data_IF_917650145200
#
_entry.id   IF_917650145200
#
_cell.length_a   1.000
_cell.length_b   1.000
_cell.length_c   1.000
_cell.angle_alpha   90.00
_cell.angle_beta   90.00
_cell.angle_gamma   90.00
#
_symmetry.space_group_name_H-M   'P 1'
#
loop_
_entity.id
_entity.type
_entity.pdbx_description
1 polymer ?
#
# COMPACT_ATOMS: atom_id res chain seq x y z
N UNK A 1 14.23 -10.57 -19.18
CA UNK A 1 13.55 -10.10 -17.92
C UNK A 1 14.95 -10.88 -17.11
N UNK A 2 15.55 -9.95 -15.91
CA UNK A 2 16.74 -10.96 -15.44
C UNK A 2 15.89 -11.74 -14.17
N UNK A 3 15.92 -12.62 -14.10
CA UNK A 3 15.46 -13.25 -13.14
C UNK A 3 16.44 -13.26 -11.58
N UNK A 4 15.33 -12.65 -10.87
CA UNK A 4 16.11 -12.13 -9.53
C UNK A 4 16.54 -13.17 -8.57
N UNK A 5 17.58 -13.85 -8.43
CA UNK A 5 18.29 -14.56 -7.64
C UNK A 5 17.97 -13.82 -6.18
N UNK A 6 16.94 -14.04 -5.43
CA UNK A 6 17.21 -13.92 -4.05
C UNK A 6 17.81 -14.54 -3.33
N UNK A 7 18.66 -14.82 -2.49
CA UNK A 7 19.43 -16.07 -2.01
C UNK A 7 19.41 -15.30 -0.20
N UNK A 8 18.14 -15.67 0.24
CA UNK A 8 17.94 -15.97 1.70
C UNK A 8 18.34 -17.22 2.04
N UNK A 9 19.37 -16.73 3.32
CA UNK A 9 20.44 -17.69 3.78
C UNK A 9 19.21 -18.67 4.09
N UNK A 10 19.75 -20.12 3.54
CA UNK A 10 19.23 -21.32 3.80
C UNK A 10 18.26 -21.20 3.06
N UNK A 11 17.25 -21.05 2.16
CA UNK A 11 16.29 -21.76 1.44
C UNK A 11 16.31 -21.13 -0.20
N UNK A 12 16.63 -21.88 -0.47
CA UNK A 12 17.24 -21.08 -2.71
C UNK A 12 15.92 -21.21 -3.39
N UNK A 13 14.61 -21.17 -2.73
CA UNK A 13 13.44 -20.85 -3.14
C UNK A 13 12.37 -20.40 -2.66
N UNK A 14 12.92 -19.39 -1.85
CA UNK A 14 12.11 -18.07 -1.03
C UNK A 14 12.45 -16.37 -2.14
N UNK A 15 12.11 -16.68 -3.22
CA UNK A 15 12.10 -15.59 -3.98
C UNK A 15 10.65 -14.70 -3.44
N UNK A 16 10.98 -13.90 -2.42
CA UNK A 16 9.79 -12.95 -2.34
C UNK A 16 9.73 -11.38 -3.32
N UNK A 17 10.49 -11.67 -4.15
CA UNK A 17 10.28 -9.85 -5.13
C UNK A 17 10.16 -10.94 -6.48
N UNK A 18 9.81 -12.20 -7.27
CA UNK A 18 9.12 -12.81 -7.69
C UNK A 18 7.90 -11.90 -8.32
N UNK A 19 8.11 -11.25 -9.60
CA UNK A 19 6.32 -10.99 -10.06
C UNK A 19 5.95 -12.33 -10.57
N UNK A 20 5.94 -13.18 -11.40
CA UNK A 20 5.55 -14.57 -11.37
C UNK A 20 5.06 -15.48 -10.58
N UNK A 21 5.41 -14.94 -8.80
CA UNK A 21 5.56 -15.74 -8.25
C UNK A 21 4.02 -14.99 -7.74
N UNK A 22 3.96 -13.72 -7.27
CA UNK A 22 2.76 -13.34 -7.08
C UNK A 22 1.76 -13.12 -8.19
N UNK A 23 2.17 -13.33 -9.42
CA UNK A 23 1.05 -13.89 -10.79
C UNK A 23 0.19 -14.90 -10.15
N UNK A 24 0.46 -16.15 -9.54
CA UNK A 24 0.24 -17.37 -9.29
C UNK A 24 -0.45 -17.22 -7.82
N UNK A 25 -0.10 -15.74 -6.87
CA UNK A 25 -1.11 -15.71 -5.61
C UNK A 25 0.12 -15.19 -4.57
N UNK A 26 -0.42 -14.90 -3.60
CA UNK A 26 0.59 -14.56 -2.63
C UNK A 26 1.59 -15.96 -1.88
N UNK A 27 2.80 -15.85 -1.63
CA UNK A 27 3.53 -16.90 -1.84
C UNK A 27 3.06 -17.16 0.05
N UNK A 28 2.52 -17.33 0.55
CA UNK A 28 1.40 -17.37 1.93
C UNK A 28 2.96 -18.50 2.59
N UNK A 29 2.92 -19.91 2.04
CA UNK A 29 3.54 -20.96 2.72
C UNK A 29 5.15 -20.54 2.73
N UNK A 30 6.02 -19.09 1.66
CA UNK A 30 7.11 -19.07 1.70
C UNK A 30 7.24 -17.40 3.41
N UNK A 31 6.16 -17.31 3.09
CA UNK A 31 6.15 -15.95 4.27
C UNK A 31 5.95 -16.76 5.81
N UNK A 32 5.67 -17.62 6.03
CA UNK A 32 5.49 -18.78 6.97
C UNK A 32 6.44 -19.22 7.62
N UNK A 33 7.36 -19.88 6.63
CA UNK A 33 8.45 -20.23 7.01
C UNK A 33 9.77 -19.25 7.55
N UNK A 34 9.60 -17.97 6.74
CA UNK A 34 10.33 -17.02 7.65
C UNK A 34 10.25 -16.29 8.54
N UNK A 35 8.49 -16.21 8.44
CA UNK A 35 8.44 -15.59 10.12
C UNK A 35 9.01 -17.02 11.09
N UNK A 36 8.84 -18.09 10.75
CA UNK A 36 9.58 -19.10 12.02
C UNK A 36 10.60 -19.36 12.14
N UNK A 37 11.61 -19.39 10.99
CA UNK A 37 13.01 -19.33 11.00
C UNK A 37 13.70 -18.54 11.01
N UNK A 38 13.46 -17.34 9.67
CA UNK A 38 13.97 -16.08 9.18
C UNK A 38 12.98 -14.83 9.65
N UNK A 39 12.73 -14.46 10.55
CA UNK A 39 12.04 -13.08 10.29
C UNK A 39 12.56 -11.86 9.83
N UNK A 40 13.61 -11.91 10.40
CA UNK A 40 14.47 -10.78 9.99
C UNK A 40 15.53 -11.29 8.65
N UNK A 41 15.58 -10.99 7.63
CA UNK A 41 16.64 -11.70 6.48
C UNK A 41 16.67 -10.44 5.97
N UNK A 42 18.22 -10.72 4.98
CA UNK A 42 18.54 -9.79 4.13
C UNK A 42 18.04 -10.37 2.66
N UNK A 43 18.10 -9.50 1.73
CA UNK A 43 17.09 -9.94 0.28
C UNK A 43 18.11 -9.44 -0.49
N UNK A 44 19.09 -10.27 -1.42
CA UNK A 44 20.25 -9.67 -2.50
C UNK A 44 19.24 -9.63 -3.84
N UNK A 45 19.38 -8.82 -4.24
CA UNK A 45 19.23 -8.58 -5.43
C UNK A 45 20.15 -7.94 -6.71
N UNK A 46 19.70 -8.98 -8.38
CA UNK A 46 20.55 -8.55 -8.88
C UNK A 46 20.79 -7.12 -9.68
N UNK A 47 19.75 -6.65 -9.44
CA UNK A 47 19.67 -4.98 -10.36
C UNK A 47 19.31 -4.40 -9.19
N UNK A 48 20.42 -4.14 -8.27
CA UNK A 48 20.60 -2.97 -7.28
C UNK A 48 20.44 -3.57 -6.12
N UNK A 49 20.63 -2.77 -5.04
CA UNK A 49 20.68 -2.71 -3.32
C UNK A 49 20.05 -4.07 -2.45
N UNK A 50 20.37 -4.69 -1.95
CA UNK A 50 19.39 -5.35 -1.51
C UNK A 50 18.63 -4.91 -0.22
N UNK A 51 17.65 -5.53 0.08
CA UNK A 51 16.78 -4.93 1.61
C UNK A 51 17.00 -5.88 2.52
N UNK A 52 16.52 -5.46 3.75
CA UNK A 52 16.03 -6.37 4.99
C UNK A 52 14.69 -6.35 4.79
N UNK A 53 14.41 -7.72 4.39
CA UNK A 53 13.19 -7.98 4.77
C UNK A 53 12.42 -8.26 6.45
N UNK A 54 11.33 -7.84 6.73
CA UNK A 54 10.88 -8.26 8.19
C UNK A 54 9.64 -8.65 8.19
N UNK A 55 8.88 -9.87 8.52
CA UNK A 55 8.59 -10.67 8.34
C UNK A 55 7.47 -10.71 9.75
N UNK A 56 8.01 -10.33 10.61
CA UNK A 56 7.18 -10.56 11.83
C UNK A 56 6.14 -9.47 12.23
N UNK A 57 5.16 -9.25 12.91
CA UNK A 57 4.31 -7.98 12.92
C UNK A 57 4.87 -7.43 14.01
N UNK A 58 5.10 -7.91 15.22
CA UNK A 58 5.87 -7.02 16.44
C UNK A 58 7.28 -6.29 16.01
N UNK A 59 7.83 -6.67 14.89
CA UNK A 59 9.13 -6.51 14.06
C UNK A 59 8.63 -4.89 13.41
N UNK A 60 7.56 -5.15 12.45
CA UNK A 60 7.42 -4.51 11.51
C UNK A 60 6.33 -2.93 12.73
N UNK A 61 6.04 -3.15 13.61
CA UNK A 61 5.35 -2.05 14.58
C UNK A 61 6.44 -1.42 15.11
N UNK A 62 7.44 -2.09 15.64
CA UNK A 62 8.45 -1.72 15.98
C UNK A 62 9.79 -0.63 15.23
N UNK A 63 9.50 -1.27 14.26
CA UNK A 63 10.16 -0.37 13.08
C UNK A 63 8.90 0.80 12.71
N UNK A 64 8.06 0.69 11.90
CA UNK A 64 7.25 1.46 12.03
C UNK A 64 6.92 2.53 13.28
N UNK A 65 7.23 2.64 14.12
CA UNK A 65 6.59 3.38 15.32
C UNK A 65 8.78 4.40 15.83
N UNK A 66 9.71 4.28 15.24
CA UNK A 66 10.57 4.44 15.52
C UNK A 66 11.16 5.19 13.61
N UNK A 67 10.26 6.12 14.27
CA UNK A 67 10.95 7.32 13.28
C UNK A 67 12.61 7.89 13.09
N UNK A 68 13.27 7.90 14.23
CA UNK A 68 14.46 8.27 14.54
C UNK A 68 15.76 7.68 13.79
N UNK A 69 15.22 6.02 13.98
CA UNK A 69 16.25 4.71 13.29
C UNK A 69 15.88 4.49 11.64
N UNK A 70 14.44 4.26 11.98
CA UNK A 70 14.08 4.11 10.43
C UNK A 70 13.27 5.16 9.68
N UNK A 71 13.32 6.05 8.88
CA UNK A 71 13.24 7.18 7.62
C UNK A 71 12.73 6.92 6.87
N UNK A 72 11.34 7.35 6.36
CA UNK A 72 10.67 6.81 5.24
C UNK A 72 11.01 8.32 4.17
N UNK A 73 12.23 9.09 4.69
CA UNK A 73 12.35 10.31 3.47
C UNK A 73 13.35 9.83 2.26
N UNK A 74 13.89 8.78 2.05
CA UNK A 74 14.96 8.11 1.09
C UNK A 74 13.47 7.21 0.30
N UNK A 75 12.55 7.18 0.16
CA UNK A 75 11.12 6.72 -0.34
C UNK A 75 10.50 5.74 0.36
N UNK A 76 9.48 4.94 -0.05
CA UNK A 76 9.00 4.04 0.54
C UNK A 76 8.60 2.64 -0.89
N UNK A 77 9.22 2.86 -1.43
CA UNK A 77 9.13 1.45 -2.88
C UNK A 77 10.19 0.74 -2.75
N UNK A 78 9.65 -0.56 -3.88
CA UNK A 78 11.05 -1.54 -3.63
C UNK A 78 12.17 -1.36 -4.83
N UNK A 79 10.96 -0.52 -5.20
CA UNK A 79 12.41 -0.27 -6.66
C UNK A 79 12.94 1.38 -6.51
N UNK A 80 14.05 0.95 -7.11
CA UNK A 80 15.56 2.15 -6.70
C UNK A 80 14.62 3.10 -7.83
N UNK A 81 15.03 4.15 -6.81
CA UNK A 81 15.11 5.38 -7.23
C UNK A 81 15.89 6.16 -7.49
N UNK A 82 16.03 7.24 -8.24
CA UNK A 82 17.39 8.65 -8.16
C UNK A 82 16.80 9.70 -7.05
N UNK A 83 17.44 10.15 -5.94
CA UNK A 83 17.03 11.28 -5.40
C UNK A 83 16.10 12.22 -6.48
N UNK A 84 16.26 12.39 -7.62
CA UNK A 84 15.39 13.78 -8.42
C UNK A 84 14.32 12.59 -8.54
N UNK A 85 13.80 11.71 -8.67
CA UNK A 85 12.27 10.85 -8.94
C UNK A 85 11.59 11.05 -7.35
N UNK A 86 12.55 10.66 -6.50
CA UNK A 86 12.30 10.67 -4.88
C UNK A 86 11.29 11.72 -4.95
N UNK A 87 12.24 13.08 -5.23
CA UNK A 87 11.22 14.06 -4.83
C UNK A 87 10.49 14.55 -5.87
N UNK A 88 10.46 14.32 -6.82
CA UNK A 88 9.23 14.63 -8.31
C UNK A 88 7.95 13.68 -7.40
N UNK A 89 8.35 13.18 -6.62
CA UNK A 89 7.03 12.41 -6.16
C UNK A 89 6.70 11.90 -5.26
N UNK A 90 7.01 12.83 -4.42
CA UNK A 90 7.38 12.98 -2.70
C UNK A 90 5.90 13.72 -2.20
N UNK A 91 5.27 12.91 -1.42
CA UNK A 91 3.99 12.58 -0.74
C UNK A 91 4.12 13.37 0.89
N UNK A 92 3.33 13.05 1.65
CA UNK A 92 3.56 13.60 3.12
C UNK A 92 4.08 11.82 3.34
N UNK A 93 3.76 10.90 3.14
CA UNK A 93 4.30 9.32 3.82
C UNK A 93 5.89 9.26 3.60
N UNK A 94 6.61 9.97 2.08
CA UNK A 94 7.69 9.80 2.22
C UNK A 94 8.31 11.09 2.85
N UNK A 95 8.13 11.46 4.19
CA UNK A 95 8.83 12.26 5.18
C UNK A 95 9.02 11.75 6.42
N UNK A 96 9.68 12.55 7.53
CA UNK A 96 9.57 11.89 8.63
C UNK A 96 8.96 13.67 9.72
N UNK A 97 8.74 13.11 10.59
CA UNK A 97 8.37 14.42 12.07
C UNK A 97 9.67 15.52 11.94
N UNK A 98 9.25 16.53 11.54
CA UNK A 98 7.74 17.11 11.82
C UNK A 98 7.05 17.51 10.97
N UNK A 99 8.13 17.25 9.41
CA UNK A 99 6.79 17.68 8.31
C UNK A 99 5.74 17.12 8.10
N UNK A 100 6.16 15.24 8.57
CA UNK A 100 4.95 14.71 8.40
C UNK A 100 3.37 14.58 9.47
N UNK A 101 4.10 15.23 10.58
CA UNK A 101 3.10 15.26 11.44
C UNK A 101 2.52 16.58 10.81
N UNK A 102 2.56 17.66 10.33
CA UNK A 102 2.07 18.53 10.42
C UNK A 102 1.15 18.46 9.29
N UNK A 103 1.72 17.83 8.13
CA UNK A 103 0.86 17.45 6.79
C UNK A 103 -0.43 16.67 7.34
N UNK A 104 -0.17 15.20 8.41
CA UNK A 104 -1.16 14.21 9.06
C UNK A 104 -1.50 15.20 9.72
N UNK A 105 -1.72 16.20 10.27
CA UNK A 105 -2.87 16.53 11.51
C UNK A 105 -4.02 17.33 10.76
N UNK A 106 -3.49 18.10 9.93
CA UNK A 106 -4.77 18.44 8.98
C UNK A 106 -5.68 17.81 7.95
N UNK A 107 -4.74 16.54 7.94
CA UNK A 107 -5.64 15.18 7.41
C UNK A 107 -6.82 14.62 7.97
N UNK A 108 -6.13 14.23 9.26
CA UNK A 108 -7.19 13.36 10.36
C UNK A 108 -8.24 14.25 10.97
N UNK A 109 -8.44 15.34 10.58
CA UNK A 109 -9.53 16.21 10.73
C UNK A 109 -10.85 15.85 9.89
N UNK A 110 -10.67 15.43 8.30
CA UNK A 110 -11.17 15.45 7.86
C UNK A 110 -11.31 13.96 7.50
N UNK A 111 -10.87 13.11 8.65
CA UNK A 111 -11.24 11.30 8.83
C UNK A 111 -11.73 11.38 9.66
N UNK A 112 -11.99 12.27 10.35
CA UNK A 112 -12.43 12.24 12.34
C UNK A 112 -13.18 10.97 12.05
N UNK A 113 -13.60 10.22 13.30
CA UNK A 113 -15.13 9.01 13.34
C UNK A 113 -16.33 10.16 13.37
N UNK A 114 -16.01 11.01 13.47
CA UNK A 114 -17.52 12.31 13.44
C UNK A 114 -17.38 12.14 12.12
N UNK A 115 -16.55 13.07 11.46
CA UNK A 115 -16.54 13.10 9.29
C UNK A 115 -17.40 11.51 9.01
N UNK A 116 -16.47 10.61 9.20
CA UNK A 116 -16.35 9.23 8.48
C UNK A 116 -18.00 9.30 9.03
N UNK A 117 -18.82 8.87 9.98
CA UNK A 117 -19.89 8.61 10.38
C UNK A 117 -20.66 9.35 9.61
N UNK A 118 -20.63 11.07 9.03
CA UNK A 118 -21.61 12.04 8.37
C UNK A 118 -21.53 11.50 6.77
N UNK A 119 -20.57 10.87 6.47
CA UNK A 119 -20.26 10.32 5.07
C UNK A 119 -21.34 9.16 4.92
N UNK A 120 -21.82 8.24 5.86
CA UNK A 120 -22.65 7.28 6.10
C UNK A 120 -23.68 7.48 4.93
N UNK A 121 -24.54 8.62 4.80
CA UNK A 121 -25.29 8.81 4.46
C UNK A 121 -25.46 9.03 2.86
N UNK A 122 -24.06 9.82 2.42
CA UNK A 122 -23.78 10.24 1.29
C UNK A 122 -23.14 8.80 0.41
N UNK A 123 -22.87 7.62 1.47
CA UNK A 123 -21.78 6.49 0.87
C UNK A 123 -23.37 5.87 0.55
N UNK A 124 -24.49 5.58 1.31
CA UNK A 124 -25.30 5.01 0.98
C UNK A 124 -26.44 5.57 -0.15
N UNK A 125 -26.83 6.82 -0.56
CA UNK A 125 -27.14 7.28 -1.29
C UNK A 125 -26.75 7.03 -2.72
N UNK A 126 -25.45 7.66 -2.82
CA UNK A 126 -24.74 7.17 -4.04
C UNK A 126 -24.66 5.46 -4.36
N UNK A 127 -24.18 4.93 -3.72
CA UNK A 127 -24.66 3.35 -3.70
C UNK A 127 -25.73 2.68 -4.47
N UNK A 128 -26.99 3.52 -3.96
CA UNK A 128 -27.89 3.23 -4.70
C UNK A 128 -27.96 3.47 -5.83
N UNK A 129 -27.80 4.63 -6.05
CA UNK A 129 -27.65 5.30 -7.47
C UNK A 129 -26.97 4.33 -8.40
N UNK A 130 -25.82 4.21 -8.01
CA UNK A 130 -24.85 3.31 -8.92
C UNK A 130 -25.40 2.21 -8.77
N UNK A 131 -26.51 1.03 -8.18
CA UNK A 131 -26.87 0.07 -8.20
C UNK A 131 -28.35 0.25 -8.75
N UNK A 132 -28.83 1.56 -9.08
CA UNK A 132 -29.84 1.52 -10.20
C UNK A 132 -29.33 1.29 -11.23
N UNK A 133 -28.71 2.28 -11.62
CA UNK A 133 -28.03 2.39 -13.06
C UNK A 133 -27.62 1.09 -13.64
N UNK A 134 -27.09 0.43 -12.37
CA UNK A 134 -25.78 -0.82 -13.38
C UNK A 134 -27.61 -2.25 -13.48
N UNK A 135 -28.46 -1.95 -12.70
CA UNK A 135 -29.60 -2.94 -12.66
C UNK A 135 -30.36 -2.69 -14.31
N UNK A 136 -30.12 -1.53 -14.54
CA UNK A 136 -30.54 -1.34 -15.79
C UNK A 136 -30.18 -2.34 -16.99
N UNK A 137 -29.14 -2.27 -16.55
CA UNK A 137 -28.94 -3.29 -18.12
C UNK A 137 -28.85 -5.21 -17.86
N UNK A 138 -29.59 -6.00 -18.49
CA UNK A 138 -29.30 -7.22 -18.50
C UNK A 138 -28.05 -8.01 -17.82
N UNK A 139 -26.83 -7.10 -18.36
CA UNK A 139 -25.76 -7.97 -18.17
C UNK A 139 -24.34 -7.04 -17.62
N UNK A 140 -23.77 -6.90 -17.18
CA UNK A 140 -23.04 -5.67 -16.84
C UNK A 140 -21.53 -5.99 -16.46
N UNK A 141 -20.43 -4.96 -16.57
CA UNK A 141 -19.01 -5.69 -15.65
C UNK A 141 -19.22 -4.66 -14.15
N UNK A 142 -19.12 -5.56 -13.04
CA UNK A 142 -19.79 -5.18 -11.84
C UNK A 142 -18.32 -4.70 -11.35
N UNK A 143 -17.09 -4.80 -12.03
CA UNK A 143 -16.10 -3.73 -11.40
C UNK A 143 -16.63 -2.42 -11.76
N UNK A 144 -16.80 -2.33 -13.23
CA UNK A 144 -16.67 -0.77 -14.21
C UNK A 144 -17.82 -0.33 -13.76
N UNK A 145 -18.82 -1.01 -13.54
CA UNK A 145 -20.46 0.03 -13.16
C UNK A 145 -20.83 0.12 -11.15
N UNK A 146 -19.75 -0.64 -10.97
CA UNK A 146 -20.10 -0.08 -9.35
C UNK A 146 -18.77 -0.34 -8.90
N UNK A 147 -18.00 -1.73 -8.80
CA UNK A 147 -16.63 -1.55 -7.10
C UNK A 147 -15.96 0.08 -7.96
N UNK A 148 -15.70 0.31 -9.20
CA UNK A 148 -14.58 1.68 -9.54
C UNK A 148 -15.34 2.85 -8.98
N UNK A 149 -16.96 2.78 -9.41
CA UNK A 149 -17.75 3.92 -9.34
C UNK A 149 -17.68 4.35 -7.73
N UNK A 150 -18.16 3.85 -6.71
CA UNK A 150 -18.55 4.24 -5.40
C UNK A 150 -17.18 5.20 -4.61
N UNK A 151 -16.00 4.13 -4.57
CA UNK A 151 -14.94 4.71 -4.05
C UNK A 151 -14.44 6.02 -4.31
N UNK A 152 -14.40 5.75 -6.04
CA UNK A 152 -13.77 7.15 -7.37
C UNK A 152 -14.45 8.42 -6.60
N UNK A 153 -16.10 8.31 -6.76
CA UNK A 153 -16.87 9.65 -6.05
C UNK A 153 -16.68 10.19 -4.92
N UNK A 154 -16.91 9.09 -4.47
CA UNK A 154 -16.53 9.40 -2.68
C UNK A 154 -15.40 10.13 -2.19
N UNK A 155 -14.16 9.67 -2.90
CA UNK A 155 -13.04 10.12 -3.14
C UNK A 155 -12.98 11.65 -3.47
N UNK A 156 -13.55 11.70 -4.67
CA UNK A 156 -14.26 13.11 -5.35
C UNK A 156 -14.52 14.42 -3.98
N UNK A 157 -15.53 13.36 -3.90
CA UNK A 157 -16.68 14.64 -2.68
C UNK A 157 -15.77 14.84 -1.67
N UNK A 158 -15.28 13.95 -1.05
CA UNK A 158 -14.11 14.12 0.75
C UNK A 158 -13.13 15.12 0.16
N UNK A 159 -12.41 15.11 -0.77
CA UNK A 159 -11.42 16.42 -1.07
C UNK A 159 -11.81 17.28 -2.12
N UNK A 160 -13.67 17.92 -1.91
CA UNK A 160 -13.69 18.81 -2.40
C UNK A 160 -13.98 19.25 -3.95
N UNK A 161 -13.57 17.76 -4.66
CA UNK A 161 -14.23 18.00 -6.38
C UNK A 161 -15.59 17.64 -6.72
N UNK A 162 -15.72 18.29 -7.69
CA UNK A 162 -17.40 17.87 -8.01
C UNK A 162 -17.55 16.50 -8.74
N UNK A 163 -18.92 16.33 -8.64
CA UNK A 163 -19.49 14.83 -9.60
C UNK A 163 -19.34 15.06 -10.59
#
# INVERSE_FOLDING_TARGET
>A
MADLNVTIPGDANADITSHDAYAQGVPHATFERLRQKSPICWVDRSDGPGFWAITRHEDILTINRDHARFSSAHGIRMEDQTPDEVEARRTFQETDPPVHTRARIHLNRAFSKKMIAAYEVQVRELAVEILDNALLEPQFDAVTMIARKLPMRMLGRVVGLPD
#
